data_IF_171490039937
#
_entry.id   IF_171490039937
#
_cell.length_a   1.000
_cell.length_b   1.000
_cell.length_c   1.000
_cell.angle_alpha   90.00
_cell.angle_beta   90.00
_cell.angle_gamma   90.00
#
_symmetry.space_group_name_H-M   'P 1'
#
loop_
_entity.id
_entity.type
_entity.pdbx_description
1 polymer ?
#
# COMPACT_ATOMS: atom_id res chain seq x y z
N UNK A 1 -25.16 6.52 -20.53
CA UNK A 1 -26.12 5.88 -20.25
C UNK A 1 -27.50 6.44 -19.22
N UNK A 2 -27.22 5.01 -18.64
CA UNK A 2 -28.51 5.75 -17.06
C UNK A 2 -28.31 6.44 -16.41
N UNK A 3 -27.00 7.03 -15.44
CA UNK A 3 -27.15 8.66 -15.20
C UNK A 3 -27.92 9.82 -16.00
N UNK A 4 -27.84 9.53 -17.59
CA UNK A 4 -27.93 10.56 -18.41
C UNK A 4 -29.42 10.64 -18.22
N UNK A 5 -30.20 9.51 -18.58
CA UNK A 5 -31.72 9.16 -18.31
C UNK A 5 -32.57 10.13 -17.97
N UNK A 6 -31.61 9.25 -16.27
CA UNK A 6 -32.05 9.69 -14.74
C UNK A 6 -31.69 11.72 -14.55
N UNK A 7 -30.54 12.24 -14.67
CA UNK A 7 -30.70 13.24 -14.65
C UNK A 7 -31.56 14.14 -15.63
N UNK A 8 -32.23 13.59 -17.26
CA UNK A 8 -32.80 14.42 -17.77
C UNK A 8 -34.00 14.01 -17.34
N UNK A 9 -35.04 13.02 -17.01
CA UNK A 9 -36.27 13.30 -16.15
C UNK A 9 -36.17 14.38 -15.28
N UNK A 10 -35.28 14.38 -14.29
CA UNK A 10 -35.29 14.98 -13.49
C UNK A 10 -35.32 16.26 -13.16
N UNK A 11 -34.15 17.09 -14.09
CA UNK A 11 -34.00 18.47 -14.49
C UNK A 11 -34.29 18.94 -15.93
N UNK A 12 -35.12 18.19 -16.58
CA UNK A 12 -35.31 18.61 -17.98
C UNK A 12 -34.82 19.71 -18.35
N UNK A 13 -33.18 19.64 -18.52
CA UNK A 13 -32.09 20.07 -19.07
C UNK A 13 -31.49 19.65 -19.83
N UNK A 14 -30.52 20.36 -20.58
CA UNK A 14 -29.46 19.59 -21.30
C UNK A 14 -28.66 18.77 -20.60
N UNK A 15 -28.27 17.88 -20.78
CA UNK A 15 -27.16 17.30 -19.87
C UNK A 15 -26.08 16.72 -21.16
N UNK A 16 -24.80 17.59 -20.49
CA UNK A 16 -23.28 17.25 -21.28
C UNK A 16 -23.06 16.51 -20.81
N UNK A 17 -22.36 15.44 -21.06
CA UNK A 17 -21.57 13.91 -20.19
C UNK A 17 -20.31 14.11 -20.75
N UNK A 18 -18.79 13.89 -20.10
CA UNK A 18 -17.59 14.01 -20.08
C UNK A 18 -17.40 12.64 -19.45
N UNK A 19 -16.09 12.02 -20.28
CA UNK A 19 -15.14 11.23 -19.45
C UNK A 19 -14.22 11.46 -19.21
N UNK A 20 -13.15 11.97 -18.36
CA UNK A 20 -12.03 12.04 -18.28
C UNK A 20 -11.11 10.91 -18.15
N UNK A 21 -10.13 10.98 -19.47
CA UNK A 21 -8.93 10.11 -19.17
C UNK A 21 -7.60 11.02 -18.50
N UNK A 22 -7.63 10.05 -17.03
CA UNK A 22 -6.21 10.89 -16.47
C UNK A 22 -5.05 10.39 -16.94
N UNK A 23 -4.38 9.00 -17.42
CA UNK A 23 -3.49 8.24 -17.38
C UNK A 23 -3.25 7.97 -19.15
N UNK A 24 -2.29 8.50 -19.84
CA UNK A 24 -2.02 7.39 -21.44
C UNK A 24 -2.21 6.14 -21.61
N UNK A 25 -3.09 5.55 -22.33
CA UNK A 25 -2.59 4.32 -22.58
C UNK A 25 -3.09 3.94 -24.55
N UNK A 26 -2.43 2.90 -24.54
CA UNK A 26 -3.00 2.27 -26.45
C UNK A 26 -4.48 1.65 -26.41
N UNK A 27 -5.06 2.17 -25.33
CA UNK A 27 -6.44 1.15 -25.88
C UNK A 27 -7.15 2.28 -26.16
N UNK A 28 -7.88 1.48 -27.60
CA UNK A 28 -8.60 2.29 -28.53
C UNK A 28 -9.92 3.20 -27.71
N UNK A 29 -9.86 2.33 -26.69
CA UNK A 29 -11.46 2.54 -25.94
C UNK A 29 -11.19 4.74 -25.52
N UNK A 30 -9.92 5.35 -25.47
CA UNK A 30 -9.75 6.02 -25.09
C UNK A 30 -10.32 7.31 -26.18
N UNK A 31 -10.67 6.55 -27.78
CA UNK A 31 -11.30 7.06 -28.75
C UNK A 31 -12.93 7.41 -29.17
N UNK A 32 -13.08 6.17 -28.16
CA UNK A 32 -14.65 6.05 -28.04
C UNK A 32 -15.46 7.04 -27.60
N UNK A 33 -16.34 8.10 -28.23
CA UNK A 33 -17.40 9.11 -27.70
C UNK A 33 -18.90 8.64 -28.12
N UNK A 34 -18.99 7.16 -28.17
CA UNK A 34 -20.17 7.45 -28.48
C UNK A 34 -19.90 5.39 -27.65
N UNK A 35 -21.69 5.39 -27.14
CA UNK A 35 -22.06 4.18 -26.99
C UNK A 35 -23.07 3.50 -27.93
N UNK A 36 -23.01 3.01 -28.71
CA UNK A 36 -23.58 2.31 -29.75
C UNK A 36 -24.40 0.59 -29.93
N UNK A 37 -25.51 0.85 -29.58
CA UNK A 37 -26.36 -0.50 -29.57
C UNK A 37 -27.25 -1.15 -30.68
N UNK A 38 -27.85 -1.91 -31.11
CA UNK A 38 -28.88 -1.89 -32.16
C UNK A 38 -29.96 -0.85 -32.11
N UNK A 39 -30.72 -0.37 -31.04
CA UNK A 39 -31.71 0.53 -31.05
C UNK A 39 -31.51 2.18 -30.02
N UNK A 40 -30.56 1.59 -29.61
CA UNK A 40 -29.89 2.61 -28.70
C UNK A 40 -28.19 3.13 -29.22
N UNK A 41 -28.13 4.53 -29.29
CA UNK A 41 -27.30 5.51 -29.42
C UNK A 41 -26.99 7.12 -28.23
N UNK A 42 -25.50 6.77 -28.15
CA UNK A 42 -26.02 8.03 -26.91
C UNK A 42 -24.30 8.51 -27.10
N UNK A 43 -24.20 9.61 -27.36
CA UNK A 43 -23.16 10.57 -27.63
C UNK A 43 -22.79 10.97 -26.34
N UNK A 44 -21.10 11.32 -26.21
CA UNK A 44 -20.63 11.64 -25.04
C UNK A 44 -19.10 12.43 -24.86
N UNK A 45 -18.87 13.65 -24.59
CA UNK A 45 -17.31 13.72 -24.86
C UNK A 45 -15.68 13.59 -24.13
N UNK A 46 -15.34 13.27 -24.78
CA UNK A 46 -13.94 12.48 -24.00
C UNK A 46 -12.94 13.62 -23.86
N UNK A 47 -12.19 13.78 -22.85
CA UNK A 47 -10.64 14.45 -22.96
C UNK A 47 -10.03 13.59 -22.09
N UNK A 48 -8.95 13.90 -22.67
CA UNK A 48 -7.82 12.60 -22.81
C UNK A 48 -6.49 14.07 -21.97
N UNK A 49 -6.28 13.66 -20.55
CA UNK A 49 -5.42 15.10 -20.27
C UNK A 49 -4.32 15.17 -20.94
N UNK A 50 -3.56 13.82 -21.09
CA UNK A 50 -2.09 14.32 -21.60
C UNK A 50 -2.21 14.87 -23.33
N UNK A 51 -3.31 15.02 -23.88
CA UNK A 51 -3.43 15.91 -24.97
C UNK A 51 -3.92 17.21 -25.08
N UNK A 52 -4.49 17.64 -23.91
CA UNK A 52 -5.33 18.75 -23.40
C UNK A 52 -3.57 20.08 -23.01
N UNK A 53 -3.77 21.01 -23.53
CA UNK A 53 -3.47 22.31 -23.46
C UNK A 53 -3.25 22.98 -22.01
N UNK A 54 -1.96 22.70 -21.36
CA UNK A 54 -1.40 23.10 -20.07
C UNK A 54 -2.27 24.27 -19.68
N UNK A 55 -1.82 25.47 -20.67
CA UNK A 55 -2.32 26.96 -20.05
C UNK A 55 -3.91 27.56 -19.48
N UNK A 56 -5.10 26.88 -20.25
CA UNK A 56 -6.14 27.10 -19.78
C UNK A 56 -6.39 26.10 -18.17
N UNK A 57 -5.22 25.07 -17.90
CA UNK A 57 -5.51 24.30 -16.59
C UNK A 57 -4.40 25.03 -15.49
N UNK A 58 -3.37 25.66 -16.33
CA UNK A 58 -2.66 26.21 -15.26
C UNK A 58 -3.22 27.69 -14.37
N UNK A 59 -3.94 28.43 -15.49
CA UNK A 59 -4.44 29.52 -14.97
C UNK A 59 -5.80 29.59 -14.11
N UNK A 60 -5.93 28.29 -13.25
CA UNK A 60 -7.21 28.20 -13.05
C UNK A 60 -6.60 27.23 -11.67
N UNK A 61 -6.36 27.98 -10.27
CA UNK A 61 -5.68 26.69 -8.95
C UNK A 61 -6.76 25.47 -8.68
N UNK A 62 -8.37 25.68 -9.37
CA UNK A 62 -8.98 24.57 -8.98
C UNK A 62 -8.58 23.42 -9.84
N UNK A 63 -8.01 23.82 -11.16
CA UNK A 63 -7.61 22.70 -11.95
C UNK A 63 -5.82 22.37 -11.94
N UNK A 64 -5.55 23.35 -11.35
CA UNK A 64 -3.95 22.43 -11.51
C UNK A 64 -3.18 20.94 -10.79
N UNK A 65 -4.38 20.59 -10.16
CA UNK A 65 -4.05 18.84 -10.28
C UNK A 65 -4.20 18.12 -11.86
N UNK A 66 -5.03 18.32 -12.17
CA UNK A 66 -5.33 18.42 -13.74
C UNK A 66 -4.03 18.71 -14.60
N UNK A 67 -3.42 19.59 -13.95
CA UNK A 67 -2.55 20.25 -15.16
C UNK A 67 -1.18 19.52 -14.94
N UNK A 68 -1.14 18.55 -13.84
CA UNK A 68 0.20 17.58 -14.01
C UNK A 68 0.23 17.05 -15.38
N UNK A 69 -1.27 16.35 -15.44
CA UNK A 69 -1.33 15.38 -16.66
C UNK A 69 -1.36 15.79 -17.91
N UNK A 70 -1.63 17.50 -18.13
CA UNK A 70 -1.33 17.77 -19.04
C UNK A 70 -0.28 17.51 -20.20
N UNK A 71 -0.98 17.91 -21.61
CA UNK A 71 0.38 17.68 -22.77
C UNK A 71 1.54 18.23 -22.13
N UNK A 72 2.96 17.63 -22.58
CA UNK A 72 4.33 18.26 -22.60
C UNK A 72 5.32 17.90 -23.09
N UNK A 73 6.21 18.47 -23.57
CA UNK A 73 7.48 17.70 -24.18
C UNK A 73 8.44 18.04 -22.99
N UNK A 74 8.38 18.70 -21.51
CA UNK A 74 8.90 18.64 -20.87
C UNK A 74 8.21 18.69 -19.60
N UNK A 75 8.00 17.27 -19.24
CA UNK A 75 6.99 17.37 -18.27
C UNK A 75 7.04 17.27 -16.77
N UNK A 76 8.54 17.15 -16.22
CA UNK A 76 9.30 18.51 -15.17
C UNK A 76 8.89 19.42 -14.98
N UNK A 77 8.99 20.39 -16.01
CA UNK A 77 9.21 21.55 -15.63
C UNK A 77 7.73 22.04 -15.47
N UNK A 78 7.04 21.65 -16.62
CA UNK A 78 5.01 21.50 -15.92
C UNK A 78 4.91 21.43 -14.49
N UNK A 79 5.46 19.76 -13.99
CA UNK A 79 5.07 19.73 -12.56
C UNK A 79 5.83 20.89 -11.82
N UNK A 80 7.04 21.51 -12.15
CA UNK A 80 7.65 22.34 -11.58
C UNK A 80 6.60 23.87 -11.28
N UNK A 81 6.03 23.90 -12.51
CA UNK A 81 5.29 25.05 -12.83
C UNK A 81 3.78 25.09 -12.02
N UNK A 82 2.95 24.03 -11.69
CA UNK A 82 2.01 23.43 -11.03
C UNK A 82 2.36 23.51 -9.69
N UNK A 83 3.46 23.08 -9.14
CA UNK A 83 3.93 23.70 -7.96
C UNK A 83 4.12 24.85 -7.30
N UNK A 84 4.68 25.88 -8.58
CA UNK A 84 5.11 27.16 -8.42
C UNK A 84 3.69 27.95 -8.15
N UNK A 85 2.44 27.57 -9.05
CA UNK A 85 1.20 27.98 -8.85
C UNK A 85 0.30 27.77 -7.38
N UNK A 86 1.00 26.44 -7.28
CA UNK A 86 0.00 26.21 -5.59
C UNK A 86 0.64 26.90 -4.37
N UNK A 87 2.07 27.06 -4.92
CA UNK A 87 2.71 28.20 -3.55
C UNK A 87 2.11 29.22 -3.86
N UNK A 88 1.66 29.98 -4.85
CA UNK A 88 0.82 31.03 -4.98
C UNK A 88 -0.41 31.36 -4.44
N UNK A 89 -1.00 30.08 -3.76
CA UNK A 89 -2.00 29.77 -3.18
C UNK A 89 -2.21 30.43 -1.79
N UNK A 90 -2.92 31.88 -1.29
CA UNK A 90 -2.73 32.41 0.26
C UNK A 90 -3.16 31.76 1.31
N UNK A 91 -4.37 31.54 0.81
CA UNK A 91 -5.41 30.46 1.98
C UNK A 91 -5.25 29.48 2.06
N UNK A 92 -4.43 28.81 2.86
CA UNK A 92 -3.70 27.80 3.87
C UNK A 92 -4.19 26.20 3.48
N UNK A 93 -5.62 26.36 3.65
CA UNK A 93 -6.46 25.27 4.03
C UNK A 93 -6.81 24.81 2.23
N UNK A 94 -7.08 25.78 1.14
CA UNK A 94 -7.00 25.46 0.24
C UNK A 94 -6.04 25.08 -0.70
N UNK A 95 -4.60 25.78 0.06
CA UNK A 95 -3.72 25.91 -0.80
C UNK A 95 -3.26 23.84 -0.07
N UNK A 96 -3.61 23.57 1.13
CA UNK A 96 -3.00 22.48 1.63
C UNK A 96 -3.48 21.22 0.68
N UNK A 97 -5.27 21.46 0.20
CA UNK A 97 -6.06 20.77 -0.26
C UNK A 97 -5.99 20.30 -1.87
N UNK A 98 -4.76 21.63 -2.45
CA UNK A 98 -4.49 21.08 -3.49
C UNK A 98 -3.26 20.91 -3.66
N UNK A 99 -2.38 20.91 -3.06
CA UNK A 99 -1.02 20.49 -2.67
C UNK A 99 -1.11 18.46 -2.90
N UNK A 100 -2.12 18.31 -1.54
CA UNK A 100 -2.10 17.08 -1.87
C UNK A 100 -2.86 16.26 -2.62
N UNK A 101 -4.15 16.83 -3.76
CA UNK A 101 -4.29 16.79 -4.84
C UNK A 101 -3.53 16.38 -5.79
N UNK A 102 -2.46 17.41 -6.14
CA UNK A 102 -1.74 17.34 -7.12
C UNK A 102 -0.34 16.33 -7.18
N UNK A 103 -0.11 16.17 -5.47
CA UNK A 103 0.54 15.09 -5.55
C UNK A 103 -0.17 13.54 -5.58
N UNK A 104 -1.56 13.40 -5.57
CA UNK A 104 -1.87 12.26 -6.05
C UNK A 104 -2.04 12.23 -7.78
N UNK A 105 -2.38 12.90 -8.16
CA UNK A 105 -2.26 12.84 -9.29
C UNK A 105 -0.90 13.01 -10.06
N UNK A 106 -0.30 13.83 -9.95
CA UNK A 106 1.56 13.62 -10.36
C UNK A 106 2.11 11.96 -10.00
N UNK A 107 1.89 11.28 -8.68
CA UNK A 107 1.77 10.37 -9.10
C UNK A 107 1.34 8.92 -9.99
N UNK A 108 0.31 9.62 -10.55
CA UNK A 108 0.02 8.35 -12.00
C UNK A 108 0.68 8.83 -13.26
N UNK A 109 1.89 9.96 -13.01
CA UNK A 109 2.48 10.33 -14.60
C UNK A 109 4.32 10.13 -14.46
N UNK A 110 4.68 10.59 -12.74
CA UNK A 110 6.12 10.83 -12.72
C UNK A 110 6.01 9.65 -11.72
N UNK A 111 7.71 10.06 -11.22
CA UNK A 111 8.25 9.26 -10.20
C UNK A 111 7.85 9.64 -8.15
N UNK A 112 8.06 8.60 -8.27
CA UNK A 112 7.82 8.91 -6.55
C UNK A 112 8.87 10.24 -5.85
N UNK A 113 10.14 9.83 -5.94
CA UNK A 113 11.17 10.49 -5.57
C UNK A 113 11.02 12.12 -6.44
N UNK A 114 10.74 12.09 -7.21
CA UNK A 114 10.40 13.33 -8.08
C UNK A 114 9.40 14.41 -7.52
N UNK A 115 8.15 13.68 -6.87
CA UNK A 115 7.19 14.34 -6.72
C UNK A 115 7.44 14.93 -5.29
N UNK A 116 7.58 14.12 -4.21
CA UNK A 116 8.23 14.52 -3.31
C UNK A 116 9.40 15.46 -2.80
N UNK A 117 10.34 15.41 -3.90
CA UNK A 117 11.20 16.61 -3.98
C UNK A 117 10.92 18.25 -4.36
N UNK A 118 9.37 18.03 -4.82
CA UNK A 118 8.87 19.21 -5.71
C UNK A 118 7.85 19.82 -4.12
N UNK A 119 6.57 18.57 -3.98
CA UNK A 119 5.60 18.68 -3.26
C UNK A 119 5.91 18.45 -1.38
N UNK A 120 6.38 19.50 -0.70
CA UNK A 120 7.24 19.30 0.42
C UNK A 120 5.69 18.32 1.37
N UNK A 121 5.71 17.67 1.89
CA UNK A 121 4.90 17.43 3.01
C UNK A 121 4.29 18.82 4.36
N UNK A 122 5.25 19.42 4.59
CA UNK A 122 4.51 20.39 5.82
C UNK A 122 3.47 21.37 4.84
N UNK A 123 3.59 21.52 3.49
CA UNK A 123 2.20 22.21 2.57
C UNK A 123 1.24 21.03 2.37
N UNK A 124 0.85 20.14 2.59
CA UNK A 124 -0.04 19.07 2.67
C UNK A 124 -0.86 18.72 4.56
N UNK A 125 0.23 19.09 5.36
CA UNK A 125 -0.64 19.10 6.49
C UNK A 125 -1.54 19.92 6.88
N UNK A 126 -2.50 21.26 6.00
CA UNK A 126 -3.35 21.51 6.45
C UNK A 126 -4.33 20.32 5.62
N UNK A 127 -4.25 19.59 4.92
CA UNK A 127 -5.19 19.18 4.23
C UNK A 127 -5.93 17.84 4.96
N UNK A 128 -7.03 18.54 5.45
CA UNK A 128 -8.18 17.18 6.10
C UNK A 128 -7.79 15.79 5.60
N UNK A 129 -8.31 15.31 4.05
CA UNK A 129 -7.74 14.28 3.63
C UNK A 129 -6.97 13.86 3.72
N UNK A 130 -5.32 14.68 3.59
CA UNK A 130 -3.79 13.93 3.67
C UNK A 130 -4.18 13.53 5.19
N UNK A 131 -4.66 14.21 6.26
CA UNK A 131 -4.24 13.74 7.45
C UNK A 131 -4.86 12.36 7.89
N UNK A 132 -6.12 12.05 7.41
CA UNK A 132 -7.05 10.81 7.03
C UNK A 132 -6.08 9.58 6.56
N UNK A 133 -5.47 9.83 5.61
CA UNK A 133 -4.62 8.74 5.24
C UNK A 133 -3.23 8.64 5.79
N UNK A 134 -2.72 9.43 6.67
CA UNK A 134 -2.11 9.38 7.57
C UNK A 134 -2.24 8.90 8.71
N UNK A 135 -3.58 8.82 9.67
CA UNK A 135 -4.17 8.19 10.48
C UNK A 135 -4.41 7.11 10.03
N UNK A 136 -5.16 6.32 9.24
CA UNK A 136 -5.42 5.33 8.43
C UNK A 136 -3.91 4.78 8.48
N UNK A 137 -2.91 5.28 7.95
CA UNK A 137 -2.06 4.56 7.55
C UNK A 137 -1.40 4.28 8.91
N UNK A 138 -0.85 4.80 9.67
CA UNK A 138 -0.62 4.85 11.01
C UNK A 138 -1.46 3.59 12.08
N UNK A 139 -2.78 3.32 11.51
CA UNK A 139 -3.64 2.70 12.25
C UNK A 139 -3.35 0.78 11.56
N UNK A 140 -3.12 0.70 10.48
CA UNK A 140 -2.83 -0.30 9.81
C UNK A 140 -1.17 -0.61 10.17
N UNK A 141 -0.68 0.58 10.23
CA UNK A 141 0.99 -0.21 10.79
C UNK A 141 1.01 -0.67 12.26
N UNK A 142 0.13 -0.02 13.04
CA UNK A 142 -0.07 -0.61 14.55
C UNK A 142 -0.94 -2.22 14.81
N UNK A 143 -1.68 -2.14 13.98
CA UNK A 143 -2.41 -3.44 13.56
C UNK A 143 -1.77 -4.60 12.84
N UNK A 144 -1.06 -4.39 12.17
CA UNK A 144 0.12 -5.13 11.21
C UNK A 144 1.39 -5.62 12.57
N UNK A 145 1.70 -4.74 13.62
CA UNK A 145 2.83 -4.87 14.21
C UNK A 145 2.50 -5.71 15.42
N UNK A 146 1.10 -5.20 15.97
CA UNK A 146 0.36 -5.98 16.92
C UNK A 146 0.29 -7.59 16.31
N UNK A 147 -0.08 -7.43 15.00
CA UNK A 147 -0.41 -9.03 14.94
C UNK A 147 1.32 -9.98 14.45
N UNK A 148 2.17 -9.21 14.08
CA UNK A 148 3.27 -9.81 13.99
C UNK A 148 4.04 -10.31 15.45
N UNK A 149 4.17 -9.40 16.46
CA UNK A 149 4.57 -8.93 17.48
C UNK A 149 3.48 -9.97 18.47
N UNK A 150 2.56 -10.11 18.28
CA UNK A 150 2.04 -11.71 18.72
C UNK A 150 2.08 -12.65 18.16
N UNK A 151 1.93 -13.01 16.79
CA UNK A 151 2.65 -14.38 16.66
C UNK A 151 3.87 -14.46 17.43
N UNK A 152 4.71 -13.56 16.76
CA UNK A 152 6.11 -14.59 17.20
C UNK A 152 5.98 -14.37 18.60
N UNK A 153 5.67 -13.65 19.55
CA UNK A 153 5.65 -13.97 20.66
C UNK A 153 5.24 -15.17 21.23
N UNK A 154 4.44 -15.78 20.80
CA UNK A 154 3.33 -16.67 20.89
C UNK A 154 4.44 -18.05 20.39
N UNK A 155 5.12 -17.75 19.38
CA UNK A 155 5.55 -18.84 18.46
C UNK A 155 7.04 -19.48 19.14
N UNK A 156 8.15 -18.00 20.31
CA UNK A 156 8.65 -17.83 20.35
C UNK A 156 8.45 -18.41 22.10
N UNK A 157 7.49 -18.21 22.74
CA UNK A 157 7.08 -18.74 24.31
C UNK A 157 6.46 -20.33 24.21
N UNK A 158 6.04 -20.80 22.97
CA UNK A 158 5.89 -22.32 22.76
C UNK A 158 7.20 -23.01 22.41
N UNK A 159 8.05 -22.32 21.50
CA UNK A 159 9.22 -23.04 21.72
C UNK A 159 10.34 -23.27 22.88
N UNK A 160 10.11 -21.81 23.84
CA UNK A 160 11.28 -21.52 24.62
C UNK A 160 9.99 -22.93 25.97
N UNK A 161 8.92 -22.96 26.22
CA UNK A 161 7.90 -24.12 27.18
C UNK A 161 8.69 -25.14 26.44
N UNK A 162 8.41 -25.99 24.81
CA UNK A 162 8.74 -27.05 24.98
C UNK A 162 10.24 -27.41 25.23
N UNK A 163 11.21 -26.74 24.89
CA UNK A 163 12.98 -26.67 25.32
C UNK A 163 12.43 -27.28 26.92
N UNK A 164 12.56 -26.39 27.66
CA UNK A 164 12.07 -26.38 29.04
C UNK A 164 11.43 -27.83 29.61
N UNK A 165 10.29 -28.16 28.58
CA UNK A 165 9.68 -29.40 28.78
C UNK A 165 10.54 -30.40 28.66
N UNK A 166 11.20 -30.91 27.42
CA UNK A 166 12.21 -31.90 27.32
C UNK A 166 13.03 -31.77 27.55
N UNK A 167 14.19 -30.44 28.35
CA UNK A 167 15.18 -30.66 29.23
C UNK A 167 14.52 -31.53 30.06
N UNK A 168 14.07 -31.25 30.98
CA UNK A 168 13.29 -31.62 32.29
C UNK A 168 12.99 -32.68 32.22
N UNK A 169 12.43 -33.29 31.19
CA UNK A 169 12.10 -35.03 30.23
C UNK A 169 13.12 -35.46 30.50
N UNK A 170 14.14 -35.31 29.75
CA UNK A 170 15.60 -35.88 29.96
C UNK A 170 16.35 -35.26 30.96
N UNK A 171 16.38 -34.90 31.49
CA UNK A 171 17.02 -34.90 32.53
C UNK A 171 16.53 -35.96 33.79
N UNK A 172 14.96 -35.72 33.58
CA UNK A 172 14.52 -37.16 34.78
C UNK A 172 15.10 -38.69 34.72
N UNK A 173 15.16 -38.79 33.09
CA UNK A 173 15.13 -39.73 32.49
C UNK A 173 17.32 -40.35 32.28
N UNK A 174 17.93 -39.29 32.31
CA UNK A 174 18.96 -39.59 31.62
C UNK A 174 20.30 -39.06 32.73
N UNK A 175 19.80 -38.39 33.56
CA UNK A 175 20.35 -37.42 34.61
C UNK A 175 20.93 -36.40 33.88
N UNK A 176 22.49 -36.19 34.41
CA UNK A 176 23.06 -34.34 33.48
C UNK A 176 23.23 -34.70 32.68
N UNK A 177 22.76 -33.72 32.17
CA UNK A 177 23.27 -33.90 30.69
C UNK A 177 24.30 -33.11 30.50
N UNK A 178 25.43 -33.44 29.76
CA UNK A 178 26.38 -32.21 29.14
C UNK A 178 25.85 -31.05 28.38
N UNK A 179 26.27 -30.00 28.30
CA UNK A 179 26.47 -28.88 27.83
C UNK A 179 26.06 -28.79 26.70
N UNK A 180 26.85 -29.18 26.13
CA UNK A 180 26.91 -29.34 24.62
C UNK A 180 25.56 -30.14 24.10
N UNK A 181 25.03 -31.00 24.58
CA UNK A 181 23.39 -31.41 24.01
C UNK A 181 22.52 -30.61 24.13
N UNK A 182 22.89 -30.02 25.70
CA UNK A 182 21.81 -28.79 25.74
C UNK A 182 21.10 -27.83 24.85
N UNK A 183 22.88 -27.15 24.67
CA UNK A 183 22.69 -25.92 23.50
C UNK A 183 22.12 -26.64 22.32
N UNK A 184 22.39 -28.17 21.50
CA UNK A 184 22.30 -28.10 20.82
C UNK A 184 20.30 -28.15 20.71
N UNK A 185 19.69 -28.98 21.72
CA UNK A 185 18.38 -28.72 22.08
C UNK A 185 17.69 -27.09 22.23
N UNK A 186 18.36 -26.61 22.76
CA UNK A 186 17.35 -25.09 22.44
C UNK A 186 17.78 -24.81 21.37
N UNK A 187 18.30 -25.08 20.55
CA UNK A 187 18.55 -24.20 19.18
C UNK A 187 17.19 -25.43 17.86
N UNK A 188 16.95 -26.24 18.66
CA UNK A 188 16.10 -27.11 17.71
C UNK A 188 14.67 -26.11 17.73
N UNK A 189 14.11 -26.81 16.44
CA UNK A 189 12.65 -25.99 15.86
C UNK A 189 11.47 -26.63 17.04
N UNK A 190 10.39 -26.37 16.60
CA UNK A 190 9.40 -26.77 17.88
C UNK A 190 9.40 -28.08 17.31
N UNK A 191 8.98 -28.38 15.82
CA UNK A 191 8.60 -29.77 15.65
C UNK A 191 9.49 -30.76 15.71
N UNK A 192 10.64 -30.57 15.64
CA UNK A 192 11.77 -31.30 16.00
C UNK A 192 12.17 -31.57 17.57
N UNK A 193 11.30 -30.15 18.68
CA UNK A 193 11.38 -30.60 19.58
C UNK A 193 10.12 -30.89 20.35
N UNK A 194 9.13 -31.60 19.48
CA UNK A 194 7.78 -32.78 19.53
C UNK A 194 8.45 -33.77 19.20
N UNK A 195 8.91 -34.23 18.16
CA UNK A 195 9.88 -35.25 17.46
C UNK A 195 10.57 -35.72 18.86
N UNK A 196 11.36 -35.29 19.48
CA UNK A 196 12.17 -34.92 20.27
C UNK A 196 11.35 -36.11 21.58
N UNK A 197 10.29 -35.05 21.84
CA UNK A 197 9.47 -35.46 23.26
C UNK A 197 8.51 -36.61 22.84
N UNK A 198 8.35 -37.52 21.89
CA UNK A 198 8.03 -38.91 21.61
C UNK A 198 9.48 -39.80 21.95
N UNK A 199 10.61 -39.30 20.95
CA UNK A 199 11.34 -40.44 20.78
C UNK A 199 12.55 -40.90 22.39
N UNK A 200 12.37 -39.46 23.23
CA UNK A 200 13.14 -39.67 24.38
C UNK A 200 12.18 -40.79 24.99
N UNK A 201 10.95 -41.01 25.28
CA UNK A 201 10.47 -42.09 25.83
C UNK A 201 11.17 -43.68 25.45
N UNK A 202 11.78 -44.04 24.41
CA UNK A 202 12.29 -45.20 23.85
C UNK A 202 14.03 -44.94 24.38
N UNK A 203 14.81 -43.81 24.89
CA UNK A 203 15.91 -43.49 25.08
C UNK A 203 16.61 -44.01 26.65
N UNK A 204 17.97 -45.08 26.39
CA UNK A 204 18.09 -45.68 28.03
C UNK A 204 19.63 -44.95 28.32
N UNK A 205 20.16 -44.33 27.28
CA UNK A 205 21.49 -43.74 27.54
C UNK A 205 21.69 -42.49 26.78
N UNK A 206 22.37 -41.03 27.33
CA UNK A 206 22.40 -40.07 26.49
C UNK A 206 23.27 -40.40 25.28
N UNK A 207 24.07 -41.68 25.21
CA UNK A 207 24.63 -41.81 23.24
C UNK A 207 23.22 -42.19 22.59
N UNK A 208 22.05 -42.28 22.94
CA UNK A 208 21.37 -42.59 22.37
C UNK A 208 19.98 -41.20 21.48
N UNK A 209 20.85 -40.36 22.30
CA UNK A 209 20.14 -38.78 22.43
C UNK A 209 21.32 -38.20 21.71
N UNK A 210 22.44 -38.02 21.79
CA UNK A 210 23.32 -37.85 20.92
C UNK A 210 23.36 -38.48 19.58
N UNK A 211 22.85 -39.71 19.14
CA UNK A 211 23.04 -39.89 17.63
C UNK A 211 21.55 -39.74 17.13
N UNK A 212 20.49 -39.41 17.95
CA UNK A 212 19.15 -38.91 17.56
C UNK A 212 19.44 -37.81 17.06
N UNK A 213 19.98 -36.74 17.92
CA UNK A 213 20.78 -35.40 17.16
C UNK A 213 21.51 -35.34 16.07
N UNK A 214 22.10 -35.83 16.01
CA UNK A 214 22.66 -36.05 14.98
C UNK A 214 22.49 -36.38 13.32
N UNK A 215 21.19 -37.38 13.45
CA UNK A 215 20.21 -38.04 12.56
C UNK A 215 18.89 -37.00 11.62
N UNK A 216 18.89 -36.06 12.59
CA UNK A 216 17.66 -35.26 11.66
C UNK A 216 18.44 -33.65 12.00
#
# INVERSE_FOLDING_TARGET
LDYWVRLHRKYRCRIDQVVIFLKSTTSDLVFTNEFRDTNTWHSYRVIRLWEQDPLPLLGNPALLPLATLARSNNPNRLLEQVVAEVDRIEEKPLRGNLAACVDVLAGLRFDKELVRRLLREEIMEESVTYQDIIQKGVQKGIQQGLQQGLQQGLDRGKQEEAVLIVMRLLTLRLGLLDPVLQQRIEGLSITRLEELSEALLDFNTATDLAVWLEHG
#
